data_IF_044363769690
#
_entry.id   IF_044363769690
#
_cell.length_a   1.000
_cell.length_b   1.000
_cell.length_c   1.000
_cell.angle_alpha   90.00
_cell.angle_beta   90.00
_cell.angle_gamma   90.00
#
_symmetry.space_group_name_H-M   'P 1'
#
loop_
_entity.id
_entity.type
_entity.pdbx_description
1 polymer ?
#
# COMPACT_ATOMS: atom_id res chain seq x y z
N UNK A 1 -7.17 0.37 -25.54
CA UNK A 1 -7.16 1.33 -24.02
C UNK A 1 -8.08 1.83 -24.34
N UNK A 2 -9.09 2.08 -23.64
CA UNK A 2 -10.32 3.02 -23.45
C UNK A 2 -9.93 4.41 -23.29
N UNK A 3 -10.29 5.47 -23.76
CA UNK A 3 -9.81 7.04 -22.94
C UNK A 3 -10.21 6.91 -21.38
N UNK A 4 -10.78 6.45 -21.13
CA UNK A 4 -10.76 6.19 -19.41
C UNK A 4 -9.66 5.82 -18.43
N UNK A 5 -9.07 4.75 -19.26
CA UNK A 5 -8.32 3.99 -19.10
C UNK A 5 -7.22 4.39 -19.33
N UNK A 6 -6.62 5.55 -20.43
CA UNK A 6 -5.71 6.66 -20.25
C UNK A 6 -5.55 7.60 -18.75
N UNK A 7 -6.93 8.26 -18.62
CA UNK A 7 -7.44 8.77 -17.47
C UNK A 7 -6.56 8.70 -16.30
N UNK A 8 -7.20 7.06 -16.24
CA UNK A 8 -7.02 6.49 -14.81
C UNK A 8 -5.05 5.90 -14.37
N UNK A 9 -4.74 6.02 -15.81
CA UNK A 9 -3.07 5.95 -15.71
C UNK A 9 -2.22 7.06 -15.18
N UNK A 10 -3.28 8.38 -16.04
CA UNK A 10 -2.88 9.37 -15.21
C UNK A 10 -2.96 9.79 -13.89
N UNK A 11 -4.02 9.50 -13.34
CA UNK A 11 -4.24 9.58 -12.17
C UNK A 11 -3.38 8.91 -11.11
N UNK A 12 -2.98 7.78 -11.73
CA UNK A 12 -1.90 6.94 -10.90
C UNK A 12 -0.55 7.63 -11.13
N UNK A 13 0.02 7.85 -12.13
CA UNK A 13 1.57 9.00 -12.18
C UNK A 13 1.08 10.10 -11.55
N UNK A 14 -0.20 11.11 -11.54
CA UNK A 14 0.10 12.27 -10.80
C UNK A 14 -0.36 11.77 -9.17
N UNK A 15 -1.22 10.67 -8.54
CA UNK A 15 -0.94 10.10 -7.63
C UNK A 15 0.32 10.19 -7.29
N UNK A 16 1.13 9.43 -7.65
CA UNK A 16 2.35 8.83 -7.22
C UNK A 16 3.38 9.69 -7.21
N UNK A 17 3.54 10.68 -8.08
CA UNK A 17 4.67 11.93 -8.22
C UNK A 17 4.59 13.13 -7.25
N UNK A 18 2.95 13.58 -7.36
CA UNK A 18 2.26 14.41 -6.19
C UNK A 18 1.42 14.08 -5.77
N UNK A 19 1.67 12.93 -3.99
CA UNK A 19 0.45 12.70 -3.29
C UNK A 19 -0.24 13.64 -2.73
N UNK A 20 0.59 14.69 -2.21
CA UNK A 20 0.07 15.95 -1.10
C UNK A 20 -0.64 16.81 -2.12
N UNK A 21 -0.30 17.06 -3.82
CA UNK A 21 -1.24 17.92 -4.78
C UNK A 21 -0.70 19.48 -4.88
N UNK A 22 0.55 19.27 -4.08
CA UNK A 22 1.41 20.42 -4.00
C UNK A 22 1.52 21.45 -5.30
N UNK A 23 2.09 20.68 -6.26
CA UNK A 23 1.97 21.32 -7.87
C UNK A 23 0.49 21.76 -8.42
N UNK A 24 -0.18 20.17 -8.21
CA UNK A 24 -1.58 20.60 -9.03
C UNK A 24 -2.58 19.62 -8.17
N UNK A 25 -4.11 20.29 -8.20
CA UNK A 25 -5.28 19.35 -8.04
C UNK A 25 -5.11 18.65 -9.13
N UNK A 26 -4.71 18.11 -10.15
CA UNK A 26 -5.41 17.31 -11.27
C UNK A 26 -5.20 16.40 -10.49
N UNK A 27 -4.70 15.61 -10.10
CA UNK A 27 -5.11 14.12 -9.08
C UNK A 27 -6.67 14.07 -8.58
N UNK A 28 -7.20 15.16 -7.81
CA UNK A 28 -7.97 14.73 -7.50
C UNK A 28 -9.44 15.25 -8.28
N UNK A 29 -9.14 15.86 -9.60
CA UNK A 29 -9.85 16.18 -10.43
C UNK A 29 -10.36 15.02 -11.24
N UNK A 30 -8.70 14.18 -11.69
CA UNK A 30 -8.72 13.01 -12.01
C UNK A 30 -9.76 12.00 -11.34
N UNK A 31 -9.30 11.84 -10.15
CA UNK A 31 -10.35 11.16 -9.02
C UNK A 31 -11.98 11.39 -9.24
N UNK A 32 -12.36 12.39 -9.29
CA UNK A 32 -13.62 12.97 -9.23
C UNK A 32 -14.44 12.46 -10.61
N UNK A 33 -13.78 12.67 -11.84
CA UNK A 33 -14.18 12.20 -13.25
C UNK A 33 -14.37 10.80 -13.25
N UNK A 34 -12.96 10.46 -12.68
CA UNK A 34 -13.38 8.63 -12.70
C UNK A 34 -14.11 7.98 -12.13
N UNK A 35 -14.37 8.41 -10.93
CA UNK A 35 -15.52 8.06 -9.57
C UNK A 35 -16.88 8.29 -10.13
N UNK A 36 -17.06 9.74 -11.04
CA UNK A 36 -18.91 9.99 -11.32
C UNK A 36 -18.85 8.54 -12.29
N UNK A 37 -17.66 8.69 -13.32
CA UNK A 37 -17.75 7.99 -15.06
C UNK A 37 -17.95 5.92 -13.94
N UNK A 38 -17.15 5.68 -13.15
CA UNK A 38 -17.44 4.45 -12.58
C UNK A 38 -18.94 4.48 -12.25
N UNK A 39 -19.37 5.18 -11.28
CA UNK A 39 -21.00 5.06 -10.41
C UNK A 39 -21.83 5.13 -11.48
N UNK A 40 -21.50 5.50 -12.85
CA UNK A 40 -22.57 5.79 -13.64
C UNK A 40 -22.83 4.81 -14.27
N UNK A 41 -21.53 4.26 -14.94
CA UNK A 41 -21.42 2.46 -15.49
C UNK A 41 -21.67 1.61 -14.35
N UNK A 42 -21.66 1.42 -13.63
CA UNK A 42 -21.97 0.56 -12.24
C UNK A 42 -23.26 0.24 -12.26
N UNK A 43 -24.03 1.59 -11.91
CA UNK A 43 -25.73 1.97 -11.97
C UNK A 43 -26.07 1.20 -13.44
N UNK A 44 -25.71 1.62 -14.53
CA UNK A 44 -26.18 1.31 -16.00
C UNK A 44 -25.93 -0.17 -16.47
N UNK A 45 -25.19 -1.03 -15.81
CA UNK A 45 -24.65 -2.06 -16.43
C UNK A 45 -24.61 -3.25 -15.36
N UNK A 46 -25.24 -2.78 -14.00
CA UNK A 46 -25.92 -3.56 -13.03
C UNK A 46 -24.59 -4.41 -12.27
N UNK A 47 -23.37 -3.56 -12.30
CA UNK A 47 -21.98 -3.99 -12.85
C UNK A 47 -21.92 -5.32 -10.65
N UNK A 48 -21.51 -6.35 -11.14
CA UNK A 48 -21.27 -6.98 -9.80
C UNK A 48 -20.37 -6.56 -8.89
N UNK A 49 -20.70 -6.38 -7.90
CA UNK A 49 -19.75 -6.08 -6.46
C UNK A 49 -19.61 -7.52 -5.89
N UNK A 50 -18.96 -7.67 -5.55
CA UNK A 50 -18.00 -9.00 -4.57
C UNK A 50 -18.76 -8.50 -3.14
N UNK A 51 -19.73 -9.83 -1.94
CA UNK A 51 -20.14 -9.03 -1.21
C UNK A 51 -19.18 -8.41 -0.12
N UNK A 52 -18.36 -9.13 -0.15
CA UNK A 52 -16.83 -8.13 0.72
C UNK A 52 -16.23 -6.75 0.41
N UNK A 53 -16.62 -6.66 -0.65
CA UNK A 53 -16.34 -5.12 -1.62
C UNK A 53 -16.92 -4.36 -0.71
N UNK A 54 -18.49 -4.58 -1.43
CA UNK A 54 -19.85 -3.50 -0.47
C UNK A 54 -19.50 -3.29 0.71
N UNK A 55 -19.31 -4.29 1.75
CA UNK A 55 -19.39 -4.04 3.38
C UNK A 55 -17.70 -3.29 3.47
N UNK A 56 -16.69 -3.94 2.54
CA UNK A 56 -15.46 -2.30 2.83
C UNK A 56 -15.52 -0.75 2.42
N UNK A 57 -16.09 -1.45 1.02
CA UNK A 57 -16.57 -0.17 0.34
C UNK A 57 -17.56 1.06 1.51
N UNK A 58 -18.54 0.34 1.93
CA UNK A 58 -19.35 1.27 2.98
C UNK A 58 -18.56 1.78 4.45
N UNK A 59 -18.27 0.23 5.17
CA UNK A 59 -17.50 0.65 6.33
C UNK A 59 -16.55 1.59 6.58
N UNK A 60 -15.72 1.49 5.24
CA UNK A 60 -14.40 2.72 5.38
C UNK A 60 -14.71 4.00 4.60
N UNK A 61 -16.52 4.73 4.18
CA UNK A 61 -17.32 5.52 4.09
C UNK A 61 -17.73 5.90 5.63
N UNK A 62 -18.17 5.10 6.48
CA UNK A 62 -18.66 5.28 7.58
C UNK A 62 -17.76 6.01 8.68
N UNK A 63 -16.89 5.13 8.63
CA UNK A 63 -16.20 4.96 9.81
C UNK A 63 -15.44 6.51 10.24
N UNK A 64 -15.49 6.99 9.12
CA UNK A 64 -14.97 8.53 9.56
C UNK A 64 -15.81 9.42 9.97
N UNK A 65 -17.39 9.21 9.50
CA UNK A 65 -17.82 9.86 10.68
C UNK A 65 -18.24 9.10 11.69
N UNK A 66 -17.78 8.39 12.53
CA UNK A 66 -17.58 7.65 13.55
C UNK A 66 -16.55 8.17 14.27
N UNK A 67 -15.23 8.10 13.94
CA UNK A 67 -14.52 9.07 14.70
C UNK A 67 -14.83 10.58 14.90
N UNK A 68 -15.38 11.17 13.81
CA UNK A 68 -15.45 12.96 13.69
C UNK A 68 -16.94 12.71 14.90
N UNK A 69 -17.75 12.14 14.70
CA UNK A 69 -18.31 11.94 16.15
C UNK A 69 -17.96 11.84 17.02
N UNK A 70 -17.41 11.07 17.67
CA UNK A 70 -16.71 10.86 19.01
C UNK A 70 -15.59 11.99 18.66
N UNK A 71 -15.20 12.49 18.53
CA UNK A 71 -14.39 13.81 18.36
C UNK A 71 -15.04 15.03 18.74
N UNK A 72 -16.00 15.01 18.01
CA UNK A 72 -17.25 16.20 19.16
C UNK A 72 -17.88 15.62 20.19
N UNK A 73 -18.24 14.84 19.90
CA UNK A 73 -18.96 14.73 22.14
C UNK A 73 -17.84 14.83 23.13
N UNK A 74 -16.42 14.54 22.52
CA UNK A 74 -15.81 14.37 23.98
C UNK A 74 -15.01 15.82 23.97
N UNK A 75 -15.21 16.50 23.04
CA UNK A 75 -14.60 17.66 22.67
C UNK A 75 -13.00 17.97 21.93
N UNK A 76 -12.62 16.45 21.82
CA UNK A 76 -10.97 16.47 21.87
C UNK A 76 -10.72 16.81 19.83
N UNK A 77 -11.68 17.34 19.25
CA UNK A 77 -11.44 18.17 17.76
C UNK A 77 -10.32 19.27 18.13
N UNK A 78 -8.96 18.71 18.46
CA UNK A 78 -7.96 19.63 18.56
C UNK A 78 -8.04 20.43 16.74
N UNK A 79 -7.53 19.32 15.96
CA UNK A 79 -7.14 19.41 14.83
C UNK A 79 -8.37 19.31 13.58
N UNK A 80 -9.10 20.34 13.26
CA UNK A 80 -9.73 20.06 12.39
C UNK A 80 -9.62 20.13 10.63
N UNK A 81 -8.29 20.22 10.79
CA UNK A 81 -7.85 20.59 8.91
C UNK A 81 -7.15 18.83 9.29
N UNK A 82 -6.52 18.75 9.96
CA UNK A 82 -6.37 16.86 9.54
C UNK A 82 -7.33 16.11 9.75
N UNK A 83 -8.23 16.47 10.57
CA UNK A 83 -9.97 15.41 10.53
C UNK A 83 -10.28 15.64 8.65
N UNK A 84 -10.74 17.00 8.32
CA UNK A 84 -11.28 17.19 7.26
C UNK A 84 -10.46 16.30 5.87
N UNK A 85 -8.88 16.21 6.62
CA UNK A 85 -8.31 15.95 5.31
C UNK A 85 -8.46 14.68 5.22
N UNK A 86 -8.16 14.01 6.17
CA UNK A 86 -8.25 12.03 6.53
C UNK A 86 -10.25 11.73 5.73
N UNK A 87 -11.00 12.80 6.27
CA UNK A 87 -12.23 12.29 5.64
C UNK A 87 -12.03 12.44 3.71
N UNK A 88 -11.52 13.11 3.42
CA UNK A 88 -11.22 13.18 1.98
C UNK A 88 -10.00 11.98 2.07
N UNK A 89 -9.20 11.69 2.46
CA UNK A 89 -8.29 10.91 1.80
C UNK A 89 -9.36 9.67 2.10
N UNK A 90 -10.21 8.82 2.34
CA UNK A 90 -10.77 8.20 2.73
C UNK A 90 -11.92 7.69 1.79
N UNK A 91 -12.13 9.11 1.42
CA UNK A 91 -12.87 8.94 0.09
C UNK A 91 -12.70 8.35 -1.43
N UNK A 92 -10.93 8.62 -1.32
CA UNK A 92 -10.25 7.86 -2.04
C UNK A 92 -10.45 6.13 -2.75
N UNK A 93 -10.89 5.51 -1.17
CA UNK A 93 -11.63 4.36 -1.80
C UNK A 93 -12.57 3.87 -3.28
N UNK A 94 -13.58 5.59 -3.26
CA UNK A 94 -14.15 4.62 -4.47
C UNK A 94 -13.99 5.08 -5.78
N UNK A 95 -12.53 4.96 -5.89
CA UNK A 95 -12.02 5.11 -7.00
C UNK A 95 -12.26 3.22 -7.26
N UNK A 96 -12.67 2.16 -6.61
CA UNK A 96 -12.78 1.07 -6.06
C UNK A 96 -14.21 1.28 -7.92
N UNK A 97 -15.43 1.69 -8.09
CA UNK A 97 -16.08 1.95 -8.31
C UNK A 97 -15.63 1.80 -10.17
N UNK A 98 -14.52 2.66 -10.14
CA UNK A 98 -14.31 2.77 -11.92
C UNK A 98 -13.61 1.62 -11.96
N UNK A 99 -12.15 1.20 -10.98
CA UNK A 99 -11.09 -0.15 -11.52
C UNK A 99 -12.11 -1.17 -11.52
N UNK A 100 -12.76 -1.39 -11.22
CA UNK A 100 -14.00 -2.81 -11.16
C UNK A 100 -14.50 -2.88 -12.86
N UNK A 101 -14.63 -1.90 -13.70
CA UNK A 101 -15.14 -1.55 -14.62
C UNK A 101 -13.76 -2.02 -15.86
N UNK A 102 -12.83 -1.70 -15.39
CA UNK A 102 -11.49 -2.04 -15.97
C UNK A 102 -11.52 -3.96 -16.33
N UNK A 103 -10.41 -4.19 -17.90
CA UNK A 103 -10.01 -5.15 -17.53
C UNK A 103 -8.71 -5.70 -16.39
N UNK A 104 -9.01 -6.62 -16.12
CA UNK A 104 -7.33 -7.38 -14.90
C UNK A 104 -6.20 -6.40 -15.83
N UNK A 105 -6.08 -7.11 -16.75
CA UNK A 105 -4.55 -6.66 -17.89
C UNK A 105 -4.35 -5.27 -18.07
N UNK A 106 -5.18 -4.94 -18.20
CA UNK A 106 -5.29 -3.13 -18.47
C UNK A 106 -5.10 -2.74 -17.01
N UNK A 107 -5.43 -2.85 -16.29
CA UNK A 107 -5.07 -2.57 -14.66
C UNK A 107 -4.00 -3.02 -14.14
N UNK A 108 -3.69 -4.06 -14.23
CA UNK A 108 -1.98 -4.50 -14.02
C UNK A 108 -0.73 -3.84 -14.68
N UNK A 109 -0.82 -3.80 -15.67
CA UNK A 109 -0.24 -3.64 -16.54
C UNK A 109 -0.45 -1.80 -16.42
N UNK A 110 -1.06 -0.78 -16.10
CA UNK A 110 -1.57 0.21 -15.61
C UNK A 110 -0.13 0.87 -13.80
N UNK A 111 -0.17 -0.73 -13.21
CA UNK A 111 0.13 0.09 -12.10
C UNK A 111 1.73 -0.65 -12.34
N UNK A 112 1.96 -1.35 -13.06
CA UNK A 112 3.18 -1.76 -13.74
C UNK A 112 3.95 -0.68 -14.45
N UNK A 113 3.13 0.29 -15.43
CA UNK A 113 4.32 1.26 -15.77
C UNK A 113 4.59 2.16 -15.07
N UNK A 114 3.19 2.90 -14.44
CA UNK A 114 2.98 3.63 -13.02
C UNK A 114 4.74 3.47 -11.98
N UNK A 115 4.51 1.74 -11.89
CA UNK A 115 5.97 1.97 -11.08
C UNK A 115 7.21 1.90 -11.56
N UNK A 116 7.28 1.67 -13.14
CA UNK A 116 8.58 1.88 -13.86
C UNK A 116 9.04 3.34 -13.52
N UNK A 117 7.73 4.29 -13.96
CA UNK A 117 8.04 5.27 -14.07
C UNK A 117 8.59 6.61 -12.63
N UNK A 118 7.89 5.73 -11.41
CA UNK A 118 8.08 6.25 -10.07
C UNK A 118 9.50 5.60 -9.90
N UNK A 119 10.07 4.03 -10.09
CA UNK A 119 11.31 4.06 -10.04
C UNK A 119 12.53 4.90 -10.81
N UNK A 120 12.28 4.89 -12.21
CA UNK A 120 13.29 5.76 -12.78
C UNK A 120 13.17 6.87 -12.19
N UNK A 121 12.09 7.74 -11.91
CA UNK A 121 12.02 8.96 -11.23
C UNK A 121 13.13 8.94 -10.06
N UNK A 122 12.87 8.28 -8.93
CA UNK A 122 13.54 7.72 -7.70
C UNK A 122 14.69 7.50 -8.37
N UNK A 123 15.37 6.95 -8.87
CA UNK A 123 16.43 7.09 -9.61
C UNK A 123 17.37 8.45 -9.68
N UNK A 124 16.84 8.90 -10.51
CA UNK A 124 17.29 9.99 -11.55
C UNK A 124 17.61 10.63 -10.25
N UNK A 125 16.26 11.11 -8.91
CA UNK A 125 16.80 12.47 -8.13
C UNK A 125 17.55 11.87 -7.29
N UNK A 126 17.85 10.43 -6.93
CA UNK A 126 18.88 9.90 -6.38
C UNK A 126 19.84 10.02 -6.63
N UNK A 127 20.69 9.75 -8.61
CA UNK A 127 21.78 10.10 -9.01
C UNK A 127 22.08 11.93 -8.44
N UNK A 128 21.05 12.53 -9.09
CA UNK A 128 21.54 13.98 -9.04
C UNK A 128 21.61 14.87 -7.56
N UNK A 129 21.06 13.88 -6.36
CA UNK A 129 21.41 14.22 -4.76
C UNK A 129 23.06 13.67 -4.49
N UNK A 130 23.67 12.56 -5.02
CA UNK A 130 24.94 12.27 -4.91
C UNK A 130 25.78 13.05 -5.87
N UNK A 131 25.51 13.88 -6.91
CA UNK A 131 26.41 14.94 -7.72
C UNK A 131 26.57 15.93 -6.59
N UNK A 132 25.93 16.02 -5.50
CA UNK A 132 25.53 17.31 -4.49
C UNK A 132 25.49 19.02 -5.35
N UNK A 133 26.17 19.97 -4.44
CA UNK A 133 26.12 20.76 -4.72
C UNK A 133 24.31 21.79 -5.22
N UNK A 134 24.21 22.91 -6.01
CA UNK A 134 23.14 23.13 -6.20
C UNK A 134 21.83 21.97 -6.84
N UNK A 135 22.25 20.53 -6.97
CA UNK A 135 21.16 19.49 -7.02
C UNK A 135 20.47 18.89 -5.76
N UNK A 136 21.80 19.27 -5.00
CA UNK A 136 21.26 18.57 -3.51
C UNK A 136 20.13 19.58 -2.70
N UNK A 137 20.67 20.63 -2.50
CA UNK A 137 20.05 21.55 -2.41
C UNK A 137 18.93 21.96 -2.75
N UNK A 138 18.26 22.01 -4.27
CA UNK A 138 17.13 22.17 -4.76
C UNK A 138 16.18 20.55 -4.39
N UNK A 139 16.81 19.91 -4.48
CA UNK A 139 16.27 19.00 -4.27
C UNK A 139 15.70 18.27 -2.81
N UNK A 140 16.65 19.03 -1.62
CA UNK A 140 16.23 19.00 -0.12
C UNK A 140 15.07 20.22 -0.14
N UNK A 141 15.14 21.25 -0.82
CA UNK A 141 14.02 22.09 -0.50
C UNK A 141 12.76 22.27 -1.52
N UNK A 142 12.52 21.49 -2.58
CA UNK A 142 11.48 21.03 -2.81
C UNK A 142 10.80 19.76 -1.80
N UNK A 143 11.42 18.61 -1.43
CA UNK A 143 11.24 17.93 -0.26
C UNK A 143 10.66 18.59 1.44
N UNK A 144 11.28 19.66 1.45
CA UNK A 144 10.64 20.28 2.26
C UNK A 144 9.11 20.93 2.07
N UNK A 145 9.22 21.69 0.97
CA UNK A 145 8.16 22.02 0.56
C UNK A 145 6.67 20.97 0.41
N UNK A 146 7.26 20.35 -0.41
CA UNK A 146 6.07 19.64 -1.43
C UNK A 146 5.52 18.73 -0.52
N UNK A 147 6.53 18.00 0.82
CA UNK A 147 6.16 16.79 1.49
C UNK A 147 5.48 15.10 0.68
N UNK A 148 6.32 15.15 -0.51
CA UNK A 148 5.62 14.08 -1.70
C UNK A 148 7.05 13.36 -0.94
N UNK A 149 7.87 13.55 -0.96
CA UNK A 149 8.88 12.26 -0.75
C UNK A 149 9.78 12.80 0.55
N UNK A 150 10.23 11.92 1.32
CA UNK A 150 11.52 12.08 2.06
C UNK A 150 12.98 12.20 1.83
N UNK A 151 13.57 13.08 2.19
CA UNK A 151 14.95 12.95 2.13
C UNK A 151 15.58 12.29 3.22
N UNK A 152 16.71 11.60 3.34
CA UNK A 152 17.63 11.25 4.47
C UNK A 152 19.06 11.80 4.48
N UNK A 153 19.19 12.85 4.51
CA UNK A 153 20.53 13.23 4.57
C UNK A 153 21.44 12.14 4.90
N UNK A 154 22.75 11.85 4.26
CA UNK A 154 24.39 11.28 4.75
C UNK A 154 24.00 10.46 5.78
N UNK A 155 23.24 9.39 5.29
CA UNK A 155 23.05 7.98 5.87
C UNK A 155 24.18 7.32 5.99
N UNK A 156 24.22 6.61 7.20
CA UNK A 156 25.38 5.18 6.95
C UNK A 156 25.21 4.23 6.70
N UNK A 157 25.01 3.78 5.59
CA UNK A 157 24.51 2.47 5.09
C UNK A 157 25.92 1.38 4.56
N UNK A 158 26.17 0.35 5.31
CA UNK A 158 27.24 -0.50 5.22
C UNK A 158 28.46 0.38 5.24
N UNK A 159 28.74 1.54 6.03
CA UNK A 159 29.94 2.14 6.09
C UNK A 159 30.15 3.32 4.92
N UNK A 160 29.16 3.73 3.62
CA UNK A 160 29.22 4.48 2.79
C UNK A 160 27.82 5.18 3.35
N UNK A 161 28.06 6.50 3.31
CA UNK A 161 27.59 7.55 3.31
C UNK A 161 26.38 7.78 1.99
N UNK A 162 25.36 7.75 2.22
CA UNK A 162 24.47 7.88 0.88
C UNK A 162 23.41 8.63 1.20
N UNK A 163 22.85 9.29 0.41
CA UNK A 163 21.69 10.31 0.56
C UNK A 163 20.13 9.57 0.30
N UNK A 164 19.54 9.08 1.18
CA UNK A 164 18.59 8.27 0.90
C UNK A 164 17.04 9.03 0.57
N UNK A 165 16.23 8.32 -0.47
CA UNK A 165 15.35 9.20 -0.88
C UNK A 165 13.65 8.10 -1.22
N UNK A 166 12.90 8.68 0.01
CA UNK A 166 11.72 7.66 -0.42
C UNK A 166 10.61 8.58 -0.76
N UNK A 167 9.81 7.88 -1.78
CA UNK A 167 8.44 8.55 -1.99
C UNK A 167 7.35 7.95 -1.40
N UNK A 168 6.52 8.46 -1.04
CA UNK A 168 5.40 8.31 -0.15
C UNK A 168 4.88 6.85 -0.49
N UNK A 169 4.34 7.20 -2.32
CA UNK A 169 4.07 6.22 -3.29
C UNK A 169 5.10 5.08 -3.46
N UNK A 170 6.20 5.15 -3.18
CA UNK A 170 6.89 4.13 -3.42
C UNK A 170 6.88 2.84 -2.95
N UNK A 171 6.13 2.67 -1.92
CA UNK A 171 5.14 1.16 -1.62
C UNK A 171 4.68 0.52 -2.72
N UNK A 172 3.95 1.68 -3.99
CA UNK A 172 3.32 0.89 -4.94
C UNK A 172 4.26 0.05 -6.06
N UNK A 173 5.69 0.47 -5.81
CA UNK A 173 6.68 -0.37 -6.79
C UNK A 173 6.53 -1.79 -6.46
N UNK A 174 6.24 -2.23 -5.16
CA UNK A 174 5.94 -3.76 -4.79
C UNK A 174 5.40 -4.32 -5.85
N UNK A 175 4.00 -3.90 -6.14
CA UNK A 175 3.31 -4.50 -6.89
C UNK A 175 3.88 -4.46 -8.63
N UNK A 176 4.54 -3.59 -8.93
CA UNK A 176 4.88 -3.22 -10.05
C UNK A 176 6.07 -4.57 -10.31
N UNK A 177 7.35 -4.72 -9.35
CA UNK A 177 8.27 -5.88 -9.35
C UNK A 177 7.86 -7.21 -9.21
N UNK A 178 6.43 -7.33 -8.86
CA UNK A 178 5.87 -8.32 -8.89
C UNK A 178 5.71 -8.98 -10.40
N UNK A 179 4.83 -7.96 -11.22
CA UNK A 179 4.15 -7.76 -12.17
C UNK A 179 5.36 -8.59 -13.18
N UNK A 180 6.51 -7.91 -13.13
CA UNK A 180 7.25 -7.88 -13.70
C UNK A 180 7.82 -9.17 -13.52
N UNK A 181 8.53 -9.59 -12.21
CA UNK A 181 8.75 -10.82 -12.12
C UNK A 181 7.94 -12.07 -12.45
N UNK A 182 6.40 -11.96 -12.53
CA UNK A 182 6.20 -13.34 -12.53
C UNK A 182 5.09 -12.96 -14.46
N UNK A 183 4.67 -11.78 -14.67
CA UNK A 183 3.83 -11.68 -15.98
C UNK A 183 4.67 -10.93 -16.88
N UNK A 184 5.72 -10.29 -17.01
CA UNK A 184 6.00 -9.54 -18.00
C UNK A 184 7.37 -10.59 -18.84
N UNK A 185 7.00 -10.97 -20.08
CA UNK A 185 7.60 -11.60 -20.49
C UNK A 185 8.61 -10.91 -22.08
N UNK A 186 9.04 -9.58 -21.77
CA UNK A 186 9.58 -8.66 -22.75
C UNK A 186 11.10 -8.97 -22.72
N UNK A 187 11.83 -8.58 -23.79
CA UNK A 187 13.27 -8.90 -23.56
C UNK A 187 13.51 -7.94 -22.22
N UNK A 188 12.78 -6.69 -22.43
CA UNK A 188 13.57 -6.00 -21.15
C UNK A 188 13.06 -6.04 -19.51
N UNK A 189 13.14 -7.49 -19.22
CA UNK A 189 12.70 -7.85 -17.90
C UNK A 189 13.53 -7.91 -17.52
N UNK A 190 14.86 -7.73 -17.41
CA UNK A 190 15.98 -7.97 -16.55
C UNK A 190 16.03 -6.67 -15.73
N UNK A 191 16.15 -5.98 -17.24
CA UNK A 191 16.56 -4.44 -16.83
C UNK A 191 15.54 -3.60 -16.35
N UNK A 192 13.86 -3.60 -16.54
CA UNK A 192 13.20 -3.05 -15.26
C UNK A 192 13.33 -3.66 -14.05
N UNK A 193 13.54 -4.85 -13.60
CA UNK A 193 14.07 -5.63 -12.32
C UNK A 193 14.80 -5.28 -12.31
N UNK A 194 16.07 -4.73 -12.41
CA UNK A 194 16.86 -4.03 -11.80
C UNK A 194 16.58 -2.53 -11.60
N UNK A 195 16.07 -1.93 -12.33
CA UNK A 195 15.22 -0.43 -11.74
C UNK A 195 14.45 -0.57 -10.69
N UNK A 196 13.35 -1.01 -10.89
CA UNK A 196 12.29 -1.48 -9.50
C UNK A 196 13.19 -1.88 -8.60
N UNK A 197 13.90 -2.85 -8.65
CA UNK A 197 14.59 -3.15 -7.14
C UNK A 197 15.83 -1.67 -6.76
N UNK A 198 16.20 -1.37 -7.17
CA UNK A 198 17.42 -0.86 -6.91
C UNK A 198 16.49 0.77 -6.56
N UNK A 199 15.50 1.18 -6.87
CA UNK A 199 14.44 2.52 -6.80
C UNK A 199 13.76 2.00 -5.24
N UNK A 200 13.76 0.94 -4.59
CA UNK A 200 13.82 0.59 -3.35
C UNK A 200 14.74 0.91 -2.51
N UNK A 201 15.93 0.20 -2.77
CA UNK A 201 17.24 0.18 -2.24
C UNK A 201 17.82 1.24 -1.55
N UNK A 202 17.34 2.31 -3.10
CA UNK A 202 18.02 4.03 -2.66
C UNK A 202 16.90 4.92 -1.60
N UNK A 203 15.81 3.60 -1.00
CA UNK A 203 14.96 4.56 -0.29
C UNK A 203 15.34 4.94 1.18
N UNK A 204 16.43 4.61 1.36
CA UNK A 204 17.49 4.71 2.69
C UNK A 204 16.81 4.18 4.24
N UNK A 205 15.35 3.52 3.62
CA UNK A 205 14.46 2.58 4.38
C UNK A 205 14.85 0.93 4.54
N UNK A 206 14.61 0.59 5.36
CA UNK A 206 15.36 -0.83 5.92
C UNK A 206 13.99 -1.56 5.93
N UNK A 207 12.91 -1.32 5.74
CA UNK A 207 11.31 -1.84 5.56
C UNK A 207 11.38 -2.10 4.16
N UNK A 208 11.41 -1.31 3.04
CA UNK A 208 11.31 -1.39 1.60
C UNK A 208 12.56 -2.46 1.17
N UNK A 209 13.73 -2.52 1.00
CA UNK A 209 14.50 -3.18 1.23
C UNK A 209 14.15 -4.56 1.47
N UNK A 210 13.85 -4.69 2.54
CA UNK A 210 13.73 -6.29 3.35
C UNK A 210 12.71 -7.18 2.48
N UNK A 211 11.75 -5.61 2.14
CA UNK A 211 10.78 -6.06 1.15
C UNK A 211 10.97 -6.67 -0.16
N UNK A 212 11.63 -6.15 -0.75
CA UNK A 212 12.04 -6.53 -2.28
C UNK A 212 12.78 -7.55 -1.97
N UNK A 213 14.04 -7.75 -1.84
CA UNK A 213 14.62 -8.98 -0.85
C UNK A 213 13.67 -10.64 -1.03
N UNK A 214 12.90 -10.44 0.08
CA UNK A 214 11.97 -11.54 0.06
C UNK A 214 11.06 -11.86 -1.03
N UNK A 215 10.73 -10.72 -1.84
CA UNK A 215 10.06 -10.95 -2.90
C UNK A 215 10.96 -11.52 -4.16
N UNK A 216 12.37 -11.02 -4.44
CA UNK A 216 13.69 -11.42 -4.64
C UNK A 216 13.80 -13.41 -4.43
N UNK A 217 13.41 -13.52 -3.05
CA UNK A 217 14.12 -15.12 -2.58
C UNK A 217 12.97 -16.23 -2.80
N UNK A 218 11.75 -15.38 -3.16
CA UNK A 218 10.77 -16.42 -3.25
C UNK A 218 10.19 -16.54 -4.56
N UNK A 219 10.59 -15.57 -5.17
CA UNK A 219 10.42 -15.56 -6.95
C UNK A 219 11.83 -16.82 -7.34
N UNK A 220 13.04 -16.70 -7.17
CA UNK A 220 14.09 -17.52 -7.40
C UNK A 220 13.94 -19.09 -6.77
N UNK A 221 12.94 -19.11 -5.47
CA UNK A 221 12.33 -20.42 -5.27
C UNK A 221 11.29 -21.15 -5.96
N UNK A 222 10.47 -20.08 -6.34
CA UNK A 222 9.14 -20.77 -7.41
C UNK A 222 9.80 -21.04 -9.02
N UNK A 223 10.55 -20.08 -9.17
CA UNK A 223 11.32 -20.75 -10.35
C UNK A 223 12.11 -21.33 -10.53
N UNK A 224 13.20 -22.24 -9.21
CA UNK A 224 13.65 -23.34 -9.15
C UNK A 224 15.06 -22.82 -9.84
N UNK A 225 15.54 -21.55 -9.85
CA UNK A 225 16.88 -21.35 -10.53
C UNK A 225 17.69 -21.13 -9.86
N UNK A 226 18.10 -21.44 -8.08
CA UNK A 226 18.98 -21.97 -7.68
C UNK A 226 19.13 -23.31 -7.11
N UNK A 227 18.39 -24.40 -7.33
CA UNK A 227 17.41 -25.34 -7.00
C UNK A 227 16.85 -25.27 -5.32
N UNK A 228 16.25 -26.25 -5.08
CA UNK A 228 15.53 -26.01 -3.78
C UNK A 228 16.02 -26.20 -2.96
N UNK A 229 17.40 -26.82 -2.62
CA UNK A 229 18.12 -26.71 -1.28
C UNK A 229 19.00 -25.62 -1.34
N UNK A 230 19.10 -24.94 -2.24
CA UNK A 230 20.22 -23.77 -2.25
C UNK A 230 19.17 -22.58 -2.13
N UNK A 231 18.09 -22.65 -2.48
CA UNK A 231 17.37 -21.70 -2.20
C UNK A 231 16.79 -21.80 -0.42
N UNK A 232 16.76 -22.84 0.03
CA UNK A 232 16.34 -22.82 1.66
C UNK A 232 17.05 -22.47 1.98
N UNK A 233 18.38 -22.82 1.93
CA UNK A 233 19.67 -22.28 2.42
C UNK A 233 19.86 -21.03 2.38
N UNK A 234 19.87 -20.24 1.21
CA UNK A 234 19.65 -18.83 1.27
C UNK A 234 18.68 -18.01 1.80
N UNK A 235 17.22 -18.55 1.66
CA UNK A 235 16.29 -18.52 2.97
C UNK A 235 16.88 -18.18 4.15
N UNK A 236 16.98 -19.44 4.99
CA UNK A 236 17.97 -19.76 5.88
C UNK A 236 18.60 -18.42 6.50
N UNK A 237 19.83 -18.16 5.36
CA UNK A 237 20.90 -17.13 5.81
C UNK A 237 20.49 -15.71 5.76
N UNK A 238 19.64 -15.55 4.88
CA UNK A 238 18.51 -14.46 5.29
C UNK A 238 17.99 -14.24 6.12
N UNK A 239 17.58 -14.75 6.98
CA UNK A 239 16.13 -15.19 8.19
C UNK A 239 17.38 -14.80 8.99
N UNK A 240 18.49 -15.08 8.96
CA UNK A 240 19.76 -14.91 10.28
C UNK A 240 20.28 -14.06 9.45
N UNK A 241 20.62 -13.34 9.00
CA UNK A 241 21.07 -12.17 8.88
C UNK A 241 19.72 -11.18 9.36
N UNK A 242 18.78 -11.60 8.67
CA UNK A 242 17.68 -10.44 9.06
C UNK A 242 17.35 -10.26 10.67
N UNK A 243 17.88 -11.32 11.37
CA UNK A 243 17.34 -11.44 13.26
C UNK A 243 18.99 -11.17 13.23
N UNK A 244 19.99 -10.79 12.85
CA UNK A 244 21.27 -10.34 13.09
C UNK A 244 21.45 -9.05 12.78
N UNK A 245 20.78 -8.58 12.12
CA UNK A 245 20.30 -6.89 11.54
C UNK A 245 19.56 -6.29 12.67
N UNK A 246 18.57 -7.22 13.23
CA UNK A 246 17.43 -6.77 13.66
C UNK A 246 18.06 -7.04 15.01
N UNK A 247 18.87 -7.74 15.45
CA UNK A 247 19.70 -7.49 16.72
C UNK A 247 20.75 -6.61 16.71
N UNK A 248 21.26 -6.69 15.98
CA UNK A 248 22.31 -5.21 15.76
C UNK A 248 21.53 -3.72 15.81
N UNK A 249 20.57 -3.25 15.19
CA UNK A 249 19.96 -2.28 15.39
C UNK A 249 18.82 -2.24 16.54
N UNK A 250 18.64 -3.04 17.68
CA UNK A 250 18.16 -3.17 18.83
C UNK A 250 19.68 -2.59 19.62
N UNK A 251 20.77 -3.33 19.64
CA UNK A 251 21.85 -2.96 20.23
C UNK A 251 22.58 -1.85 19.99
N UNK A 252 22.12 -1.20 19.09
CA UNK A 252 22.72 0.05 18.25
C UNK A 252 22.07 1.21 19.49
N UNK A 253 22.62 1.65 20.73
CA UNK A 253 22.00 2.35 21.53
C UNK A 253 22.10 4.16 20.91
N UNK A 254 22.86 4.08 19.90
CA UNK A 254 22.52 5.45 19.61
C UNK A 254 21.90 6.12 18.53
N UNK A 255 21.00 5.40 17.46
CA UNK A 255 19.89 5.71 16.66
C UNK A 255 18.74 6.35 17.42
N UNK A 256 18.59 7.41 17.25
CA UNK A 256 17.65 8.50 18.11
C UNK A 256 16.12 8.01 17.07
N UNK A 257 16.50 7.30 15.93
CA UNK A 257 15.09 7.06 14.86
C UNK A 257 14.53 6.25 15.79
N UNK A 258 14.75 4.99 16.48
CA UNK A 258 14.00 3.57 16.84
C UNK A 258 14.07 4.37 18.66
N UNK A 259 15.00 5.07 19.26
CA UNK A 259 14.10 5.08 20.57
C UNK A 259 13.12 6.25 20.40
N UNK A 260 13.07 7.44 19.38
CA UNK A 260 11.72 8.21 19.23
C UNK A 260 10.46 7.05 18.73
N UNK A 261 10.46 5.82 17.82
CA UNK A 261 9.13 5.01 17.74
C UNK A 261 9.07 4.41 19.07
N UNK A 262 9.85 4.19 19.85
CA UNK A 262 9.46 2.94 21.11
C UNK A 262 8.71 3.96 22.29
N UNK A 263 9.00 5.31 22.55
CA UNK A 263 8.73 6.73 23.39
C UNK A 263 7.65 6.61 22.42
N UNK A 264 7.18 7.13 21.32
CA UNK A 264 6.22 7.03 20.56
C UNK A 264 4.92 5.80 20.92
N UNK A 265 5.50 4.53 20.59
CA UNK A 265 4.67 3.55 20.99
C UNK A 265 3.60 3.28 22.29
N UNK A 266 4.57 4.06 23.23
CA UNK A 266 4.57 3.93 24.95
C UNK A 266 3.36 4.76 25.02
N UNK A 267 3.67 6.25 24.63
CA UNK A 267 2.79 7.19 24.33
C UNK A 267 1.24 6.86 23.60
N UNK A 268 1.21 6.08 22.44
CA UNK A 268 0.19 5.35 22.18
C UNK A 268 -0.77 4.49 23.06
N UNK A 269 -0.19 3.88 24.18
CA UNK A 269 -0.47 2.24 24.85
C UNK A 269 -0.96 3.60 26.21
N UNK A 270 -0.27 4.54 26.35
CA UNK A 270 -1.14 5.67 27.46
C UNK A 270 -2.18 5.92 27.13
N UNK A 271 -2.29 6.62 25.84
CA UNK A 271 -3.51 7.47 25.56
C UNK A 271 -4.62 6.53 25.45
N UNK A 272 -4.63 5.54 24.36
CA UNK A 272 -5.08 4.56 24.38
C UNK A 272 -6.43 3.98 25.94
N UNK A 273 -4.89 3.47 26.62
CA UNK A 273 -5.48 3.16 27.78
C UNK A 273 -6.26 4.21 28.78
N UNK A 274 -6.53 5.97 28.69
CA UNK A 274 -7.17 6.27 29.17
C UNK A 274 -8.38 6.95 28.74
N UNK A 275 -9.21 7.45 29.52
CA UNK A 275 -10.85 8.09 29.84
C UNK A 275 -11.74 7.39 28.50
N UNK A 276 -11.66 6.53 28.77
CA UNK A 276 -12.49 5.73 27.78
C UNK A 276 -12.09 4.87 26.26
N UNK A 277 -11.27 5.57 25.95
CA UNK A 277 -11.04 5.93 24.44
C UNK A 277 -10.25 4.49 24.22
N UNK A 278 -10.16 3.37 25.18
CA UNK A 278 -10.11 1.46 24.33
C UNK A 278 -11.47 1.35 23.82
N UNK A 279 -12.18 1.77 24.26
CA UNK A 279 -13.86 1.27 23.95
C UNK A 279 -13.99 2.17 22.57
N UNK A 280 -13.92 3.86 22.50
CA UNK A 280 -14.65 5.02 22.21
C UNK A 280 -13.63 5.09 20.64
N UNK A 281 -12.28 5.18 21.38
CA UNK A 281 -11.79 6.20 20.76
C UNK A 281 -11.14 7.74 21.03
N UNK A 282 -10.27 8.06 21.33
CA UNK A 282 -10.17 9.22 21.70
C UNK A 282 -10.78 10.60 20.11
N UNK A 283 -11.48 9.85 19.31
CA UNK A 283 -12.12 10.88 17.88
C UNK A 283 -10.60 11.22 17.04
N UNK A 284 -11.17 11.59 15.47
CA UNK A 284 -10.48 12.22 14.40
C UNK A 284 -10.37 13.34 14.82
N UNK A 285 -8.97 13.75 14.15
CA UNK A 285 -8.28 15.53 15.07
C UNK A 285 -7.99 15.32 16.37
N UNK A 286 -7.97 14.57 17.22
CA UNK A 286 -7.65 14.33 18.66
C UNK A 286 -6.26 14.41 18.21
N UNK A 287 -5.60 15.25 19.64
CA UNK A 287 -4.18 15.23 19.60
C UNK A 287 -3.46 14.47 20.86
N UNK A 288 -2.35 14.24 21.00
CA UNK A 288 -1.80 13.31 22.13
C UNK A 288 -0.10 13.67 22.74
N UNK A 289 0.47 13.55 23.12
CA UNK A 289 1.69 13.80 23.82
C UNK A 289 2.25 13.15 23.04
N UNK A 290 3.33 13.06 22.18
CA UNK A 290 4.53 11.88 21.58
C UNK A 290 5.75 12.14 22.44
N UNK A 291 5.86 11.30 23.30
CA UNK A 291 7.20 11.58 24.34
C UNK A 291 8.41 11.55 23.18
N UNK A 292 8.35 10.59 22.01
CA UNK A 292 9.51 10.77 21.16
C UNK A 292 9.89 12.00 20.14
N UNK A 293 8.71 12.69 19.98
CA UNK A 293 8.76 13.76 19.83
C UNK A 293 8.90 15.41 20.59
N UNK A 294 8.76 15.06 22.20
CA UNK A 294 8.69 15.98 23.17
C UNK A 294 7.52 16.90 22.58
N UNK A 295 6.23 16.70 21.98
CA UNK A 295 5.36 17.28 21.57
C UNK A 295 4.03 17.20 21.03
N UNK A 296 2.72 17.50 21.03
CA UNK A 296 1.52 17.31 20.65
C UNK A 296 1.60 17.31 19.74
N UNK A 297 0.81 15.44 18.88
CA UNK A 297 0.64 15.46 17.79
C UNK A 297 -0.68 14.88 17.41
N UNK A 298 -0.75 15.09 16.51
CA UNK A 298 -2.78 14.19 16.06
C UNK A 298 -2.41 12.68 15.22
N UNK A 299 -0.84 12.96 15.14
CA UNK A 299 -0.06 11.30 14.24
C UNK A 299 0.86 10.97 14.54
N UNK A 300 1.07 9.49 13.88
CA UNK A 300 2.75 9.41 14.28
C UNK A 300 2.72 8.14 12.82
N UNK A 301 4.01 7.82 12.79
CA UNK A 301 4.65 7.08 11.60
C UNK A 301 4.03 5.64 12.06
N UNK A 302 3.04 5.62 13.12
CA UNK A 302 2.57 3.76 13.38
C UNK A 302 1.11 4.01 13.06
N UNK A 303 0.69 3.88 11.80
CA UNK A 303 -0.75 4.16 11.34
C UNK A 303 -1.58 2.81 11.88
N UNK A 304 -1.51 1.77 12.45
CA UNK A 304 -2.28 1.02 13.29
C UNK A 304 -2.61 1.38 14.29
N UNK A 305 -1.48 1.89 15.38
CA UNK A 305 -2.28 2.57 16.76
C UNK A 305 -2.88 3.90 16.25
N UNK A 306 -2.46 4.75 15.44
CA UNK A 306 -3.47 5.77 15.13
C UNK A 306 -5.20 5.29 15.09
N UNK A 307 -4.82 4.58 14.03
CA UNK A 307 -6.53 3.70 13.92
C UNK A 307 -7.07 3.41 14.97
N UNK A 308 -6.13 2.96 15.70
CA UNK A 308 -6.90 2.29 17.65
C UNK A 308 -6.92 3.08 18.53
N UNK A 309 -6.23 4.04 18.28
CA UNK A 309 -6.06 5.34 19.18
C UNK A 309 -7.81 6.20 18.91
N UNK A 310 -7.75 6.92 17.28
CA UNK A 310 -8.74 7.41 17.18
C UNK A 310 -10.40 6.79 17.17
N UNK A 311 -10.30 5.27 16.63
CA UNK A 311 -11.62 4.95 16.47
C UNK A 311 -11.94 3.70 17.79
N UNK A 312 -10.96 3.75 18.36
CA UNK A 312 -11.20 2.39 19.62
C UNK A 312 -11.02 1.35 19.04
N UNK A 313 -10.52 0.51 20.21
CA UNK A 313 -10.25 -1.17 20.07
C UNK A 313 -11.33 -1.91 19.09
N UNK A 314 -12.36 -1.91 19.53
CA UNK A 314 -13.12 -2.39 18.88
C UNK A 314 -13.57 -2.05 17.17
N UNK A 315 -14.02 -1.19 17.32
CA UNK A 315 -13.72 -0.15 15.67
C UNK A 315 -12.58 -0.48 15.12
N UNK A 316 -11.84 -0.05 15.78
CA UNK A 316 -10.05 0.07 14.89
C UNK A 316 -9.55 -1.63 14.32
N UNK A 317 -10.12 -2.29 15.11
CA UNK A 317 -9.35 -3.92 15.02
C UNK A 317 -10.42 -3.86 13.53
N UNK A 318 -12.05 -3.55 14.00
CA UNK A 318 -12.37 -3.99 12.18
C UNK A 318 -11.96 -3.28 11.22
N UNK A 319 -11.58 -2.41 11.51
CA UNK A 319 -11.36 -1.11 10.18
C UNK A 319 -9.93 -1.67 9.87
N UNK A 320 -9.13 -2.49 10.61
CA UNK A 320 -7.64 -3.00 10.62
C UNK A 320 -8.12 -3.93 9.42
N UNK A 321 -8.88 -4.98 10.03
CA UNK A 321 -8.94 -5.95 9.47
C UNK A 321 -10.05 -6.14 7.71
N UNK A 322 -9.88 -4.76 7.66
CA UNK A 322 -10.98 -4.59 6.48
C UNK A 322 -10.10 -4.04 5.41
N UNK A 323 -8.85 -3.70 5.74
CA UNK A 323 -7.55 -3.68 4.70
C UNK A 323 -7.21 -5.03 4.74
N UNK A 324 -7.13 -5.97 5.85
CA UNK A 324 -6.35 -7.19 5.22
C UNK A 324 -7.65 -8.47 4.65
N UNK A 325 -9.11 -8.05 4.64
CA UNK A 325 -10.06 -8.40 4.00
C UNK A 325 -9.72 -8.92 2.64
N UNK A 326 -9.54 -8.44 1.28
CA UNK A 326 -9.06 -8.88 0.06
C UNK A 326 -7.94 -9.93 0.05
N UNK A 327 -7.17 -10.16 1.10
CA UNK A 327 -5.93 -10.87 0.65
C UNK A 327 -6.45 -12.68 1.23
N UNK A 328 -7.17 -12.47 2.37
CA UNK A 328 -8.16 -13.69 3.12
C UNK A 328 -9.11 -13.98 2.16
N UNK A 329 -10.00 -13.51 1.34
CA UNK A 329 -10.81 -13.88 0.65
C UNK A 329 -10.09 -14.43 -0.60
N UNK A 330 -8.63 -13.99 -1.23
CA UNK A 330 -8.21 -14.33 -2.53
C UNK A 330 -7.63 -15.25 -2.13
N UNK A 331 -7.47 -15.81 -0.99
CA UNK A 331 -6.61 -16.97 -0.35
C UNK A 331 -7.06 -18.91 -1.10
N UNK A 332 -8.74 -18.25 -1.45
CA UNK A 332 -9.64 -19.61 -1.97
C UNK A 332 -9.28 -19.65 -3.99
N UNK A 333 -8.46 -18.73 -4.30
CA UNK A 333 -8.23 -18.84 -5.93
C UNK A 333 -6.62 -19.11 -5.79
N UNK A 334 -5.86 -19.24 -4.99
CA UNK A 334 -4.43 -19.47 -4.99
C UNK A 334 -4.01 -20.55 -5.70
N UNK A 335 -4.98 -21.58 -5.57
CA UNK A 335 -4.61 -23.16 -6.38
C UNK A 335 -4.73 -22.83 -7.79
N UNK A 336 -5.33 -21.66 -8.42
CA UNK A 336 -5.15 -21.46 -9.28
C UNK A 336 -4.79 -20.41 -10.67
N UNK A 337 -3.84 -20.23 -9.92
CA UNK A 337 -3.13 -18.95 -10.08
C UNK A 337 -1.55 -18.26 -9.22
N UNK A 338 -0.51 -19.09 -9.53
CA UNK A 338 0.72 -18.80 -8.54
C UNK A 338 0.54 -16.97 -8.61
N UNK A 339 1.00 -16.18 -10.06
CA UNK A 339 0.91 -14.99 -10.01
C UNK A 339 -0.16 -13.90 -8.78
N UNK A 340 -1.69 -14.38 -8.48
CA UNK A 340 -2.26 -14.32 -8.10
C UNK A 340 -2.13 -14.35 -6.34
N UNK A 341 -1.77 -15.80 -6.43
CA UNK A 341 -0.59 -16.20 -4.95
C UNK A 341 0.32 -15.01 -4.44
N UNK A 342 0.93 -14.45 -5.44
CA UNK A 342 2.23 -13.35 -4.79
C UNK A 342 1.83 -12.87 -5.05
N UNK A 343 1.16 -11.95 -5.87
CA UNK A 343 0.42 -10.51 -6.01
C UNK A 343 0.00 -10.39 -4.55
N UNK A 344 -1.01 -11.43 -4.34
CA UNK A 344 -1.63 -10.71 -2.62
C UNK A 344 -0.80 -11.16 -1.74
N UNK A 345 0.01 -11.55 -1.87
CA UNK A 345 1.47 -11.65 -0.66
C UNK A 345 1.95 -10.66 -0.74
N UNK A 346 2.61 -9.51 -1.89
CA UNK A 346 3.11 -8.44 -2.33
C UNK A 346 2.02 -7.58 -1.45
N UNK A 347 0.64 -7.59 -1.15
CA UNK A 347 -0.12 -6.58 -1.05
C UNK A 347 -0.38 -7.02 0.87
N UNK A 348 -0.07 -7.86 1.22
CA UNK A 348 0.17 -7.63 3.09
C UNK A 348 1.66 -7.07 3.02
N UNK A 349 2.56 -7.61 2.04
CA UNK A 349 3.76 -7.02 2.76
C UNK A 349 3.85 -5.38 2.24
N UNK A 350 2.89 -4.83 1.31
CA UNK A 350 2.39 -3.25 1.56
C UNK A 350 1.84 -2.68 2.22
N UNK A 351 0.98 -3.61 3.10
CA UNK A 351 0.58 -3.38 4.48
C UNK A 351 1.30 -3.38 5.78
N UNK A 352 2.06 -4.50 5.63
CA UNK A 352 3.40 -4.29 6.81
C UNK A 352 4.37 -2.96 6.44
N UNK A 353 4.77 -2.20 5.60
CA UNK A 353 5.00 -1.23 5.31
C UNK A 353 4.65 -0.22 5.55
N UNK A 354 3.29 -0.20 5.05
CA UNK A 354 2.34 0.98 5.00
C UNK A 354 1.80 1.18 6.82
N UNK A 355 2.42 0.22 7.84
CA UNK A 355 1.90 -0.04 9.25
C UNK A 355 2.91 1.05 9.95
N UNK A 356 4.03 1.22 9.07
CA UNK A 356 5.35 2.03 9.83
C UNK A 356 5.49 3.12 9.05
N UNK A 357 4.17 3.54 8.18
CA UNK A 357 4.80 4.92 7.49
C UNK A 357 3.23 5.22 7.35
N UNK A 358 2.83 6.58 7.62
CA UNK A 358 1.38 7.37 7.90
C UNK A 358 0.60 7.29 6.32
N UNK A 359 0.60 6.27 5.50
CA UNK A 359 0.30 6.20 4.14
C UNK A 359 -0.97 4.85 4.14
N UNK A 360 -1.56 4.23 5.06
CA UNK A 360 -2.41 3.47 5.04
C UNK A 360 -3.90 4.46 5.29
N UNK A 361 -3.92 5.11 5.56
CA UNK A 361 -5.08 5.90 5.70
C UNK A 361 -5.44 6.83 4.38
N UNK A 362 -3.98 7.15 3.90
CA UNK A 362 -3.82 8.58 2.62
C UNK A 362 -4.84 8.04 1.50
N UNK A 363 -4.67 8.76 0.63
CA UNK A 363 -4.83 8.29 -0.91
C UNK A 363 -4.28 7.40 -1.31
N UNK A 364 -2.84 7.05 -1.16
CA UNK A 364 -2.21 5.83 -1.74
C UNK A 364 -2.70 4.26 -1.15
N UNK A 365 -2.95 4.58 -0.03
CA UNK A 365 -3.63 3.40 0.86
C UNK A 365 -4.68 2.68 0.25
N UNK A 366 -5.60 3.66 0.31
CA UNK A 366 -6.99 3.21 0.15
C UNK A 366 -7.12 3.36 -1.30
N UNK A 367 -6.10 3.73 -2.57
CA UNK A 367 -6.08 3.49 -4.05
C UNK A 367 -5.44 1.99 -4.04
N UNK A 368 -4.15 1.67 -2.64
CA UNK A 368 -3.89 0.26 -3.04
C UNK A 368 -5.41 -0.96 -3.17
N UNK A 369 -6.17 -0.21 -1.63
CA UNK A 369 -7.01 -1.45 -0.86
C UNK A 369 -7.76 -1.30 -2.31
N UNK A 370 -8.26 -0.86 -3.16
CA UNK A 370 -9.07 -0.33 -4.21
C UNK A 370 -8.92 -1.34 -5.03
N UNK A 371 -7.40 -1.23 -5.30
CA UNK A 371 -6.98 -2.22 -6.30
C UNK A 371 -6.73 -3.87 -6.13
N UNK A 372 -7.09 -4.20 -4.83
CA UNK A 372 -7.08 -5.70 -4.85
C UNK A 372 -8.71 -5.87 -4.55
N UNK A 373 -9.81 -4.87 -4.03
CA UNK A 373 -11.03 -5.06 -3.64
C UNK A 373 -11.46 -5.40 -5.52
N UNK A 374 -10.94 -4.73 -6.43
CA UNK A 374 -11.36 -4.82 -7.60
C UNK A 374 -10.35 -6.27 -8.15
N UNK A 375 -9.30 -6.79 -8.06
CA UNK A 375 -8.83 -8.16 -8.20
C UNK A 375 -9.70 -8.97 -7.56
N UNK A 376 -10.11 -8.81 -6.57
CA UNK A 376 -11.31 -10.26 -5.99
C UNK A 376 -12.25 -10.01 -6.50
N UNK A 377 -13.02 -9.16 -7.04
CA UNK A 377 -14.08 -8.98 -7.77
C UNK A 377 -13.87 -9.54 -9.11
N UNK A 378 -12.64 -9.31 -9.79
CA UNK A 378 -12.38 -10.32 -11.07
C UNK A 378 -12.53 -11.23 -11.01
N UNK A 379 -12.28 -11.84 -9.23
CA UNK A 379 -11.68 -13.51 -9.71
C UNK A 379 -12.97 -14.03 -9.20
N UNK A 380 -13.79 -13.58 -8.07
CA UNK A 380 -15.13 -13.98 -7.98
C UNK A 380 -16.19 -13.94 -8.99
N UNK A 381 -16.33 -12.89 -10.20
CA UNK A 381 -16.47 -12.54 -11.55
C UNK A 381 -16.52 -14.15 -12.22
N UNK A 382 -15.03 -14.20 -12.82
CA UNK A 382 -14.65 -15.27 -13.33
C UNK A 382 -15.07 -16.93 -12.88
N UNK A 383 -15.08 -17.22 -11.26
CA UNK A 383 -15.49 -18.39 -10.67
C UNK A 383 -16.96 -18.68 -10.83
N UNK A 384 -17.98 -17.62 -10.82
CA UNK A 384 -19.54 -17.55 -11.33
C UNK A 384 -19.62 -18.08 -12.41
N UNK A 385 -19.04 -17.08 -13.49
CA UNK A 385 -18.95 -17.82 -15.11
C UNK A 385 -18.89 -19.44 -15.25
N UNK A 386 -17.41 -19.64 -14.71
CA UNK A 386 -17.24 -21.07 -14.69
C UNK A 386 -18.20 -22.00 -14.01
N UNK A 387 -18.85 -21.86 -13.03
CA UNK A 387 -20.33 -22.64 -12.26
C UNK A 387 -21.40 -22.10 -13.09
N UNK A 388 -21.72 -21.06 -13.82
CA UNK A 388 -22.96 -21.09 -14.40
C UNK A 388 -23.13 -21.71 -15.58
N UNK A 389 -21.59 -22.04 -16.84
CA UNK A 389 -21.16 -22.74 -17.18
C UNK A 389 -21.24 -24.43 -17.38
N UNK A 390 -20.88 -25.13 -15.67
CA UNK A 390 -21.08 -25.98 -15.78
C UNK A 390 -21.98 -26.69 -15.16
N UNK A 391 -23.07 -25.39 -14.73
CA UNK A 391 -24.47 -25.73 -14.55
C UNK A 391 -25.22 -26.21 -15.51
N UNK A 392 -25.35 -25.08 -16.83
CA UNK A 392 -25.58 -25.39 -17.85
C UNK A 392 -25.08 -26.52 -18.72
N UNK A 393 -24.25 -26.76 -18.64
CA UNK A 393 -24.10 -28.15 -19.32
C UNK A 393 -24.79 -29.11 -19.13
N UNK A 394 -25.21 -29.68 -19.63
CA UNK A 394 -26.30 -30.80 -19.22
C UNK A 394 -25.50 -32.31 -19.57
N UNK A 395 -25.09 -32.85 -18.18
CA UNK A 395 -24.65 -34.23 -17.94
C UNK A 395 -24.98 -35.09 -19.40
N UNK A 396 -24.07 -34.96 -20.50
CA UNK A 396 -23.57 -35.65 -21.10
C UNK A 396 -23.42 -36.57 -20.21
N UNK A 397 -24.32 -37.86 -19.97
CA UNK A 397 -24.79 -38.92 -19.63
C UNK A 397 -23.50 -39.95 -20.68
N UNK A 398 -22.40 -40.28 -20.72
CA UNK A 398 -21.90 -41.07 -21.67
C UNK A 398 -22.14 -42.79 -21.34
N UNK A 399 -23.66 -42.62 -21.93
CA UNK A 399 -23.93 -44.06 -22.46
C UNK A 399 -23.33 -45.07 -23.20
N UNK A 400 -21.91 -44.95 -22.85
CA UNK A 400 -20.77 -45.99 -23.23
C UNK A 400 -20.43 -47.30 -22.46
N UNK A 401 -21.18 -47.26 -21.48
CA UNK A 401 -20.92 -48.30 -20.77
C UNK A 401 -21.93 -49.57 -21.12
N UNK A 402 -22.69 -49.68 -22.05
CA UNK A 402 -23.25 -50.89 -22.56
C UNK A 402 -23.86 -51.56 -23.82
N UNK A 403 -22.20 -51.58 -24.35
CA UNK A 403 -22.33 -52.24 -25.58
C UNK A 403 -20.91 -53.08 -25.37
#
# INVERSE_FOLDING_TARGET
>A
MRFVDILYFLFLVTLSLDPTGFHSRLKDLLFVVLVIYGFIYCLKRRQYLAPINRITLLTILLIPLWGAFIAYITGELKDPAYATGQVRSMLYICIFLFIVTMKLNVLLKAIWINGIIMAAVTLILFFLSELGGIFLVAIYDYCNASDNFTMAYNRNFLGFSVNGLYFKAGSLIIFSFIYNLYQYKGRFKLFYSIILFLSLMVAGSRTPMLVQLMILLVYLYDKNIIGKFMTRLSALAFLGMLVMLTYMLATQKNEKSNEVKYENFESYIEDIGDKGHPIWGAGLGSDFYAKGRNMRLTYTELSYLDILRMYGLPVGICFIFLFFAPFFWLWKYYPRSQFLKRYSQGYVLFLILSGTNPLLLGSIGLTALSMFMAIVNKAEEEDRWIKEEEETQPLVIDNCLLR
#
